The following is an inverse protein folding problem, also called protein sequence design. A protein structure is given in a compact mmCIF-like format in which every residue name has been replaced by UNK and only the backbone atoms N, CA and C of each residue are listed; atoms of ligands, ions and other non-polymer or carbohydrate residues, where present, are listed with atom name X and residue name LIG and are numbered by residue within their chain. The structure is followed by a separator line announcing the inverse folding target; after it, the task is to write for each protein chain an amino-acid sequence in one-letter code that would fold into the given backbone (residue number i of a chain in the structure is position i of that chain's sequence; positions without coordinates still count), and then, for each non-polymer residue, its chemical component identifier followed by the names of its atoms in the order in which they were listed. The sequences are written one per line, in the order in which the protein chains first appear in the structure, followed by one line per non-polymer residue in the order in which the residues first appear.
data_IF_314429732856
#
_entry.id   IF_314429732856
#
_cell.length_a   1.000
_cell.length_b   1.000
_cell.length_c   1.000
_cell.angle_alpha   90.00
_cell.angle_beta   90.00
_cell.angle_gamma   90.00
#
_symmetry.space_group_name_H-M   'P 1'
#
loop_
_entity.id
_entity.type
_entity.pdbx_description
1 polymer ?
#
# COMPACT_ATOMS: atom_id res chain seq x y z
N UNK A 1 -3.19 2.19 -3.28
CA UNK A 1 -2.74 3.69 -4.04
C UNK A 1 -3.64 4.39 -2.91
N UNK A 2 -4.78 3.41 -1.68
CA UNK A 2 -5.65 4.32 -0.47
C UNK A 2 -4.32 4.90 0.20
N UNK A 3 -3.45 4.62 0.71
CA UNK A 3 -2.26 4.70 1.77
C UNK A 3 -1.43 6.36 0.54
N UNK A 4 -1.37 5.79 -0.63
CA UNK A 4 -0.77 7.14 -0.84
C UNK A 4 -1.41 8.23 -1.51
N UNK A 5 -2.80 7.86 -1.82
CA UNK A 5 -3.73 9.45 -1.75
C UNK A 5 -3.23 9.97 -0.73
N UNK A 6 -3.69 9.29 0.40
CA UNK A 6 -3.99 10.10 1.96
C UNK A 6 -2.10 11.06 1.70
N UNK A 7 -1.08 10.33 2.51
CA UNK A 7 -0.15 10.62 1.92
C UNK A 7 0.47 12.27 0.92
N UNK A 8 -0.18 11.70 -0.56
CA UNK A 8 -0.22 12.43 -1.46
C UNK A 8 -0.85 13.91 -0.83
N UNK A 9 -2.08 13.86 -0.36
CA UNK A 9 -3.42 14.52 0.04
C UNK A 9 -2.68 15.62 0.85
N UNK A 10 -1.35 15.42 1.78
CA UNK A 10 -0.91 15.79 3.15
C UNK A 10 0.51 16.38 2.27
N UNK A 11 1.23 15.97 1.55
CA UNK A 11 2.52 16.81 1.19
C UNK A 11 2.63 17.09 -0.25
N UNK A 12 1.17 16.65 -1.15
CA UNK A 12 1.02 17.59 -2.20
C UNK A 12 1.85 16.98 -3.47
N UNK A 13 3.04 16.30 -3.00
CA UNK A 13 3.84 15.09 -4.09
C UNK A 13 3.86 14.17 -3.98
N UNK A 14 4.24 13.18 -5.08
CA UNK A 14 4.14 11.69 -4.81
C UNK A 14 5.33 11.69 -4.05
N UNK A 15 5.30 10.38 -3.29
CA UNK A 15 6.34 9.97 -2.54
C UNK A 15 6.41 8.18 -3.26
N UNK A 16 7.77 8.49 -3.82
CA UNK A 16 8.11 6.92 -4.63
C UNK A 16 8.78 6.00 -3.48
N UNK A 17 8.72 6.15 -2.37
CA UNK A 17 9.07 5.18 -1.98
C UNK A 17 8.14 4.66 -0.81
N UNK A 18 7.06 4.99 -1.77
CA UNK A 18 5.46 4.50 -0.77
C UNK A 18 5.47 2.95 -0.99
N UNK A 19 6.21 2.59 -2.59
CA UNK A 19 6.16 1.33 -2.94
C UNK A 19 6.81 0.25 -1.61
N UNK A 20 8.18 1.18 -1.62
CA UNK A 20 8.70 0.36 -0.69
C UNK A 20 7.96 -0.27 0.72
N UNK A 21 7.18 0.76 1.16
CA UNK A 21 6.62 0.15 2.08
C UNK A 21 5.65 -0.72 2.10
N UNK A 22 5.13 -1.24 0.92
CA UNK A 22 4.18 -2.58 0.95
C UNK A 22 5.67 -3.65 0.89
N UNK A 23 6.56 -3.28 -0.04
CA UNK A 23 7.62 -4.60 0.33
C UNK A 23 8.25 -4.82 1.71
N UNK A 24 8.39 -4.09 2.51
CA UNK A 24 8.31 -4.04 4.34
C UNK A 24 7.11 -5.09 4.51
N UNK A 25 6.25 -4.68 4.36
CA UNK A 25 4.82 -5.63 4.81
C UNK A 25 5.25 -6.90 4.32
N UNK A 26 5.33 -6.60 3.13
CA UNK A 26 5.69 -8.21 2.62
C UNK A 26 6.39 -9.19 2.91
N UNK A 27 7.47 -8.64 3.74
CA UNK A 27 8.64 -9.34 4.19
C UNK A 27 8.54 -9.16 5.87
N UNK A 28 7.46 -8.43 6.33
CA UNK A 28 7.12 -8.82 7.57
C UNK A 28 6.38 -9.95 7.99
N UNK A 29 5.59 -10.15 6.68
CA UNK A 29 4.69 -10.79 6.52
C UNK A 29 5.59 -12.52 7.09
N UNK A 30 6.41 -12.30 5.94
CA UNK A 30 7.08 -13.66 5.72
C UNK A 30 7.88 -13.89 7.00
N UNK A 31 8.60 -12.99 7.97
CA UNK A 31 9.47 -12.74 8.90
C UNK A 31 8.40 -13.74 10.41
N UNK A 32 7.14 -13.37 10.51
CA UNK A 32 6.12 -13.45 11.20
C UNK A 32 5.83 -14.99 10.91
N UNK A 33 5.72 -15.64 9.74
CA UNK A 33 5.09 -17.23 8.80
C UNK A 33 6.40 -17.97 9.59
N UNK A 34 7.49 -17.44 9.31
CA UNK A 34 8.63 -18.50 9.54
C UNK A 34 8.89 -18.30 11.48
N UNK A 35 8.54 -17.20 12.02
CA UNK A 35 8.42 -17.70 13.77
C UNK A 35 7.35 -18.82 13.79
N UNK A 36 6.48 -18.56 12.65
CA UNK A 36 5.22 -19.39 13.50
C UNK A 36 5.62 -21.13 13.05
N UNK A 37 6.10 -21.45 11.98
CA UNK A 37 6.51 -22.22 11.63
C UNK A 37 7.86 -23.08 12.36
N UNK A 38 8.29 -22.16 12.98
CA UNK A 38 9.87 -21.90 13.56
C UNK A 38 9.53 -22.44 15.18
N UNK A 39 8.51 -21.80 16.05
CA UNK A 39 7.99 -22.09 17.40
C UNK A 39 6.92 -22.39 17.52
N UNK A 40 6.05 -22.25 16.93
CA UNK A 40 4.44 -22.76 16.91
C UNK A 40 3.57 -23.43 15.34
N UNK A 41 4.42 -24.28 14.94
CA UNK A 41 3.93 -25.80 13.81
C UNK A 41 2.28 -25.96 13.88
N UNK A 42 1.69 -26.24 14.83
CA UNK A 42 0.43 -26.51 15.11
C UNK A 42 -0.20 -25.63 15.13
N UNK A 43 0.08 -24.03 14.88
CA UNK A 43 -0.83 -22.78 14.78
C UNK A 43 -0.69 -22.06 13.30
N UNK A 44 0.08 -22.63 12.38
CA UNK A 44 1.08 -22.46 10.95
C UNK A 44 -0.35 -21.19 10.46
N UNK A 45 -1.69 -21.86 10.71
CA UNK A 45 -2.76 -21.55 9.52
C UNK A 45 -3.39 -20.10 10.25
N UNK A 46 -2.86 -20.33 11.59
CA UNK A 46 -3.31 -18.73 12.27
C UNK A 46 -2.38 -17.67 12.01
N UNK A 47 -0.98 -18.03 11.13
CA UNK A 47 -0.03 -16.59 11.18
C UNK A 47 -0.20 -15.38 10.75
N UNK A 48 -1.83 -15.53 9.59
CA UNK A 48 -1.87 -14.45 8.84
C UNK A 48 -2.65 -13.78 9.92
N UNK A 49 -3.43 -14.05 10.91
CA UNK A 49 -3.81 -13.17 12.15
C UNK A 49 -2.95 -11.97 12.61
N UNK A 50 -1.58 -12.42 12.77
CA UNK A 50 -0.92 -11.52 13.70
C UNK A 50 0.27 -11.09 12.62
N UNK A 51 0.18 -11.57 11.08
CA UNK A 51 0.78 -10.99 9.73
C UNK A 51 0.40 -9.70 9.57
N UNK A 52 -1.04 -9.81 9.43
CA UNK A 52 -2.02 -8.89 9.36
C UNK A 52 -1.46 -7.26 10.35
N UNK A 53 -1.37 -7.40 11.66
CA UNK A 53 -1.03 -6.36 12.43
C UNK A 53 0.29 -6.04 12.27
N UNK A 54 1.16 -6.94 12.20
CA UNK A 54 2.54 -7.32 11.83
C UNK A 54 3.12 -6.18 10.83
N UNK A 55 3.18 -6.38 9.89
CA UNK A 55 2.75 -5.86 8.61
C UNK A 55 2.67 -4.16 8.95
N UNK A 56 1.50 -3.89 9.13
CA UNK A 56 0.86 -2.92 9.47
C UNK A 56 1.73 -1.94 10.33
N UNK A 57 1.97 -2.43 11.42
CA UNK A 57 3.11 -1.69 12.17
C UNK A 57 4.39 -1.52 12.07
N UNK A 58 5.11 -2.41 11.44
CA UNK A 58 6.26 -2.44 10.70
C UNK A 58 6.82 -1.03 9.65
N UNK A 59 5.52 -1.31 8.92
CA UNK A 59 5.16 -0.58 7.68
C UNK A 59 5.17 1.15 8.39
N UNK A 60 4.23 1.16 9.12
CA UNK A 60 3.51 2.36 10.15
C UNK A 60 4.84 3.25 10.55
N UNK A 61 5.76 2.21 11.12
CA UNK A 61 6.84 2.72 11.93
C UNK A 61 7.81 3.17 11.21
N UNK A 62 8.18 2.43 9.98
CA UNK A 62 8.99 2.74 8.88
C UNK A 62 8.66 4.11 8.25
N UNK A 63 7.24 4.43 8.11
CA UNK A 63 6.92 5.63 7.72
C UNK A 63 7.06 6.87 8.18
N UNK A 64 6.64 6.51 9.68
CA UNK A 64 7.29 7.40 11.00
C UNK A 64 8.30 7.61 11.28
N UNK A 65 9.16 7.03 10.88
CA UNK A 65 10.68 7.35 11.06
C UNK A 65 10.77 8.09 9.54
N UNK A 66 11.03 7.72 8.89
CA UNK A 66 10.94 8.27 7.41
C UNK A 66 10.23 9.97 7.13
N UNK A 67 9.04 9.74 7.48
CA UNK A 67 8.53 10.78 7.57
C UNK A 67 9.35 11.75 8.50
N UNK A 68 9.55 11.65 10.00
CA UNK A 68 10.47 12.60 10.81
C UNK A 68 12.10 12.76 10.74
N UNK A 69 12.58 12.46 9.77
CA UNK A 69 14.09 12.13 9.22
C UNK A 69 14.00 13.12 8.45
N UNK A 70 13.61 12.31 7.27
CA UNK A 70 13.82 12.94 5.75
C UNK A 70 12.48 13.89 5.13
N UNK A 71 11.30 13.32 5.28
CA UNK A 71 9.89 14.41 4.50
C UNK A 71 9.26 15.30 5.56
N UNK A 72 9.74 15.27 6.41
CA UNK A 72 9.37 16.89 7.24
C UNK A 72 10.00 18.06 7.19
N UNK A 73 11.42 17.84 6.52
CA UNK A 73 12.31 18.99 6.06
C UNK A 73 12.10 19.35 4.75
N UNK A 74 11.02 18.52 3.52
CA UNK A 74 10.87 18.92 2.38
C UNK A 74 9.40 19.24 1.96
N UNK A 75 8.70 19.59 2.93
CA UNK A 75 7.49 20.17 2.91
C UNK A 75 7.45 21.44 2.01
N UNK A 76 6.64 21.24 1.15
CA UNK A 76 6.42 22.53 -0.18
C UNK A 76 7.74 22.82 -0.96
N UNK A 77 8.14 21.43 -1.37
CA UNK A 77 9.37 21.65 -2.12
C UNK A 77 9.41 20.08 -2.93
N UNK A 78 8.43 20.28 -4.14
CA UNK A 78 8.08 19.29 -4.55
C UNK A 78 9.25 18.02 -5.47
N UNK A 79 9.89 18.84 -6.32
CA UNK A 79 11.27 18.32 -7.04
C UNK A 79 12.13 17.46 -5.87
N UNK A 80 12.97 18.15 -4.65
CA UNK A 80 13.64 18.09 -3.66
C UNK A 80 12.57 16.93 -3.21
N UNK A 81 11.55 16.73 -3.02
CA UNK A 81 10.93 15.79 -2.45
C UNK A 81 10.65 14.15 -3.26
N UNK A 82 10.57 14.56 -4.38
CA UNK A 82 10.58 13.32 -5.15
C UNK A 82 11.61 12.83 -5.37
N UNK A 83 13.28 13.80 -5.90
CA UNK A 83 14.14 13.05 -5.42
C UNK A 83 14.60 12.72 -4.29
N UNK A 84 14.15 12.90 -3.23
CA UNK A 84 14.65 12.10 -1.88
C UNK A 84 14.06 11.13 -1.68
N UNK A 85 12.49 11.20 -1.85
CA UNK A 85 12.30 10.13 -2.32
C UNK A 85 12.51 8.38 -2.70
N UNK A 86 12.96 8.77 -4.08
CA UNK A 86 13.39 7.70 -4.78
C UNK A 86 14.71 7.92 -4.30
N UNK A 87 15.79 8.38 -3.33
CA UNK A 87 16.52 7.81 -3.17
C UNK A 87 16.19 7.44 -1.21
N UNK A 88 15.34 7.37 -0.69
CA UNK A 88 14.82 6.63 0.48
C UNK A 88 14.59 5.30 -0.31
N UNK A 89 13.82 5.22 -1.69
CA UNK A 89 12.97 3.90 -2.09
C UNK A 89 14.47 3.02 -2.60
N UNK A 90 15.62 3.75 -3.00
CA UNK A 90 17.36 2.82 -3.04
C UNK A 90 17.35 2.21 -2.04
N UNK A 91 17.46 2.74 -0.98
CA UNK A 91 18.46 2.89 0.58
C UNK A 91 17.56 1.14 0.62
N UNK A 92 15.90 1.65 0.69
CA UNK A 92 15.13 0.65 1.52
C UNK A 92 15.39 -1.03 0.84
N UNK A 93 15.57 -0.57 -0.16
CA UNK A 93 15.50 -1.61 -1.35
C UNK A 93 17.19 -2.47 -1.12
N UNK A 94 18.08 -1.82 -0.98
CA UNK A 94 19.11 -2.44 -0.66
C UNK A 94 19.34 -2.89 0.53
N UNK A 95 18.96 -2.17 1.68
CA UNK A 95 18.52 -2.89 3.05
C UNK A 95 18.18 -4.16 2.87
N UNK A 96 16.87 -4.47 2.59
CA UNK A 96 15.99 -5.24 2.58
C UNK A 96 16.37 -6.83 1.68
N UNK A 97 17.83 -6.04 0.41
CA UNK A 97 18.30 -7.19 -0.41
C UNK A 97 20.02 -7.89 1.06
N UNK A 98 20.17 -6.70 1.73
CA UNK A 98 20.99 -7.13 2.54
C UNK A 98 21.02 -7.96 3.79
N UNK A 99 19.43 -7.69 3.83
CA UNK A 99 19.01 -8.69 5.11
C UNK A 99 18.49 -9.71 4.84
N UNK A 100 17.85 -10.02 3.66
CA UNK A 100 17.05 -11.15 3.33
C UNK A 100 17.50 -11.69 2.28
N UNK A 101 18.52 -11.30 1.45
CA UNK A 101 19.51 -11.47 0.66
C UNK A 101 18.50 -11.05 -0.85
N UNK A 102 19.09 -11.22 -2.21
CA UNK A 102 18.37 -10.43 -3.72
C UNK A 102 17.17 -11.31 -4.59
N UNK A 103 17.42 -12.99 -3.64
CA UNK A 103 16.17 -13.92 -3.97
C UNK A 103 14.80 -13.61 -3.55
N UNK A 104 14.26 -13.70 -4.38
CA UNK A 104 12.40 -13.66 -4.07
C UNK A 104 12.30 -14.86 -3.18
N UNK A 105 11.23 -14.88 -1.85
CA UNK A 105 11.39 -15.41 -1.02
C UNK A 105 9.81 -15.67 -1.52
N UNK A 106 9.29 -16.98 -0.69
CA UNK A 106 7.72 -17.06 -0.96
C UNK A 106 7.38 -17.13 0.27
N UNK A 107 5.91 -17.25 0.08
CA UNK A 107 5.18 -17.03 1.58
C UNK A 107 4.07 -18.04 1.49
N UNK A 108 3.58 -19.02 2.09
CA UNK A 108 3.05 -20.50 2.04
C UNK A 108 1.46 -19.92 2.68
N UNK A 109 0.12 -20.20 1.63
CA UNK A 109 -1.08 -19.63 1.55
C UNK A 109 -1.49 -20.74 3.49
N UNK A 110 -2.34 -20.42 3.93
CA UNK A 110 -2.86 -21.56 5.16
C UNK A 110 -3.71 -22.56 4.46
N UNK A 111 -3.96 -23.64 5.06
CA UNK A 111 -4.72 -24.47 4.35
C UNK A 111 -5.98 -24.39 3.81
N UNK A 112 -6.44 -23.68 4.79
CA UNK A 112 -8.52 -22.78 4.78
C UNK A 112 -7.99 -22.34 3.59
N UNK A 113 -7.14 -21.16 2.90
CA UNK A 113 -6.95 -20.43 1.87
C UNK A 113 -6.85 -21.45 0.50
N UNK A 114 -6.44 -22.24 0.62
CA UNK A 114 -6.06 -23.51 -0.15
C UNK A 114 -7.31 -24.19 -0.91
N UNK A 115 -7.49 -24.07 -2.08
CA UNK A 115 -8.79 -24.65 -2.93
C UNK A 115 -9.95 -23.57 -3.44
N UNK A 116 -10.56 -24.02 -4.13
CA UNK A 116 -11.71 -22.78 -4.72
C UNK A 116 -13.15 -23.50 -4.62
N UNK A 117 -13.48 -22.27 -5.26
CA UNK A 117 -15.13 -22.34 -5.45
C UNK A 117 -15.61 -22.51 -7.04
N UNK A 118 -16.20 -23.80 -6.72
CA UNK A 118 -16.91 -23.70 -8.42
C UNK A 118 -17.45 -22.79 -8.93
N UNK A 119 -17.88 -22.05 -9.25
CA UNK A 119 -19.34 -21.14 -9.99
C UNK A 119 -19.73 -21.78 -11.55
N UNK A 120 -19.35 -22.11 -12.04
CA UNK A 120 -19.19 -22.70 -13.17
C UNK A 120 -18.86 -24.37 -13.82
N UNK A 121 -18.88 -25.02 -14.36
CA UNK A 121 -17.80 -26.04 -14.78
C UNK A 121 -16.81 -25.82 -15.21
N UNK A 122 -16.42 -24.49 -15.87
CA UNK A 122 -14.89 -24.05 -16.36
C UNK A 122 -14.62 -23.20 -15.37
N UNK A 123 -15.03 -22.46 -14.10
CA UNK A 123 -14.59 -21.55 -13.21
C UNK A 123 -14.53 -21.67 -12.37
N UNK A 124 -12.88 -22.00 -11.43
CA UNK A 124 -12.54 -22.36 -10.22
C UNK A 124 -12.35 -20.80 -9.58
N UNK A 125 -13.19 -20.01 -8.32
CA UNK A 125 -13.00 -19.00 -7.99
C UNK A 125 -11.85 -19.54 -6.68
N UNK A 126 -10.45 -19.26 -6.90
CA UNK A 126 -9.74 -19.23 -5.73
C UNK A 126 -9.85 -18.95 -4.27
N UNK A 127 -10.09 -19.36 -2.64
CA UNK A 127 -10.34 -18.98 -1.68
C UNK A 127 -9.29 -17.82 -1.63
N UNK A 128 -8.06 -17.91 -1.61
CA UNK A 128 -7.17 -16.88 -1.47
C UNK A 128 -7.29 -15.38 -2.17
N UNK A 129 -7.87 -15.55 -3.34
CA UNK A 129 -8.30 -14.17 -3.88
C UNK A 129 -9.74 -13.69 -3.41
N UNK A 130 -10.84 -14.53 -2.99
CA UNK A 130 -11.84 -14.20 -2.32
C UNK A 130 -11.61 -13.15 -0.76
N UNK A 131 -10.70 -14.08 -0.20
CA UNK A 131 -10.30 -13.59 1.15
C UNK A 131 -9.76 -12.37 1.01
N UNK A 132 -8.51 -12.58 -0.10
CA UNK A 132 -8.14 -10.88 -0.74
C UNK A 132 -9.04 -9.76 -0.84
N UNK A 133 -9.76 -10.18 -1.69
CA UNK A 133 -11.11 -8.63 -1.99
C UNK A 133 -11.73 -8.34 -0.74
N UNK A 134 -12.26 -9.37 0.12
CA UNK A 134 -13.09 -9.18 1.51
C UNK A 134 -12.15 -8.49 2.67
N UNK A 135 -10.65 -8.99 2.61
CA UNK A 135 -9.83 -7.76 3.44
C UNK A 135 -9.72 -6.48 2.93
N UNK A 136 -9.48 -6.29 1.48
CA UNK A 136 -9.45 -5.09 0.99
C UNK A 136 -10.78 -4.43 1.20
N UNK A 137 -11.90 -4.87 1.41
CA UNK A 137 -13.08 -3.96 1.30
C UNK A 137 -13.41 -3.74 3.12
N UNK A 138 -12.79 -4.76 4.10
CA UNK A 138 -12.41 -4.36 5.32
C UNK A 138 -11.66 -3.65 5.30
N UNK A 139 -10.20 -2.96 4.83
CA UNK A 139 -9.55 -2.03 4.90
C UNK A 139 -10.19 -1.03 4.70
N UNK A 140 -10.82 -0.68 3.67
CA UNK A 140 -11.06 0.09 2.93
C UNK A 140 -12.61 0.64 4.04
N UNK A 141 -13.43 -0.33 4.51
CA UNK A 141 -14.39 0.49 5.24
C UNK A 141 -13.87 1.01 6.86
N UNK A 142 -12.84 0.13 7.23
CA UNK A 142 -12.17 0.51 8.01
C UNK A 142 -11.46 1.85 7.85
N UNK A 143 -10.85 2.35 7.11
CA UNK A 143 -10.07 3.82 6.79
C UNK A 143 -11.00 4.65 6.71
N UNK A 144 -12.37 4.52 5.44
CA UNK A 144 -13.30 5.37 5.29
C UNK A 144 -14.20 5.82 6.90
N UNK A 145 -14.32 4.85 7.98
CA UNK A 145 -14.93 5.24 9.03
C UNK A 145 -13.76 5.77 10.05
N UNK A 146 -12.51 5.32 10.08
CA UNK A 146 -11.55 6.21 10.83
C UNK A 146 -11.26 7.42 10.03
N UNK A 147 -11.12 8.09 8.73
CA UNK A 147 -10.94 8.95 8.76
C UNK A 147 -12.59 9.80 8.69
N UNK A 148 -13.63 9.64 8.65
CA UNK A 148 -14.98 10.29 8.75
C UNK A 148 -14.83 10.19 9.99
N UNK A 149 -15.37 9.61 11.28
CA UNK A 149 -15.66 9.45 12.33
C UNK A 149 -14.96 9.60 13.35
N UNK A 150 -13.23 9.79 13.39
CA UNK A 150 -12.33 10.30 14.33
C UNK A 150 -11.79 11.44 13.92
N UNK A 151 -11.48 11.98 15.66
CA UNK A 151 -10.72 13.47 15.21
C UNK A 151 -9.76 13.09 14.56
N UNK A 152 -8.52 12.32 14.30
CA UNK A 152 -7.37 12.07 13.49
C UNK A 152 -7.95 12.10 11.87
N UNK A 153 -9.06 12.09 11.57
CA UNK A 153 -9.41 12.13 10.56
C UNK A 153 -10.02 13.75 10.46
N UNK A 154 -10.23 14.15 11.25
CA UNK A 154 -10.74 15.67 11.20
C UNK A 154 -9.36 16.44 11.28
N UNK A 155 -8.48 16.19 11.86
CA UNK A 155 -7.13 17.17 11.96
C UNK A 155 -6.49 16.84 10.48
N UNK A 156 -6.65 15.81 10.04
CA UNK A 156 -6.17 15.49 8.47
C UNK A 156 -6.15 16.48 7.61
N UNK A 157 -8.25 16.10 7.70
CA UNK A 157 -8.85 17.14 6.42
C UNK A 157 -8.46 18.57 7.25
N UNK A 158 -8.13 19.25 7.90
CA UNK A 158 -8.03 20.84 8.38
C UNK A 158 -6.94 21.04 8.18
N UNK A 159 -6.00 19.94 8.10
CA UNK A 159 -3.97 20.20 7.62
C UNK A 159 -4.31 20.52 6.38
N UNK A 160 -4.91 19.34 5.27
CA UNK A 160 -4.92 19.42 3.96
C UNK A 160 -5.78 20.64 3.34
N UNK A 161 -6.53 21.35 4.08
CA UNK A 161 -7.22 21.88 3.67
C UNK A 161 -6.51 23.68 3.81
N UNK A 162 -6.26 23.79 5.02
CA UNK A 162 -5.10 24.91 4.73
C UNK A 162 -4.71 24.83 6.09
N UNK A 163 -3.08 24.86 6.27
CA UNK A 163 -1.87 24.27 7.49
C UNK A 163 -1.85 25.46 7.77
N UNK A 164 -1.87 26.46 7.73
CA UNK A 164 -1.64 27.86 8.49
C UNK A 164 -2.91 27.87 9.20
N UNK A 165 -3.94 28.28 9.32
CA UNK A 165 -5.08 28.23 9.53
C UNK A 165 -5.46 27.25 10.79
N UNK A 166 -5.06 25.80 10.52
CA UNK A 166 -5.20 24.93 11.08
C UNK A 166 -4.26 24.91 12.45
N UNK A 167 -3.13 25.57 12.25
CA UNK A 167 -2.04 25.46 13.29
C UNK A 167 -2.13 27.28 13.85
N UNK A 168 -3.02 27.87 13.68
CA UNK A 168 -3.33 29.22 14.41
C UNK A 168 -4.71 28.90 14.96
N UNK A 169 -5.46 27.31 14.72
CA UNK A 169 -6.83 26.94 15.86
C UNK A 169 -6.35 25.96 16.92
N UNK A 170 -4.55 25.82 17.21
CA UNK A 170 -3.75 25.60 17.99
C UNK A 170 -3.77 23.36 17.52
N UNK A 171 -4.00 22.88 16.45
CA UNK A 171 -4.00 21.80 15.48
C UNK A 171 -2.21 21.40 15.85
N UNK A 172 -1.58 20.68 16.15
CA UNK A 172 -0.20 20.72 16.22
C UNK A 172 -0.03 19.61 14.49
N UNK A 173 0.67 20.69 13.34
CA UNK A 173 0.39 19.86 12.43
C UNK A 173 1.50 18.84 12.19
N UNK A 174 2.76 18.88 12.32
CA UNK A 174 4.03 18.06 12.90
C UNK A 174 3.30 16.78 13.30
N UNK A 175 2.57 16.70 14.29
CA UNK A 175 1.92 15.16 14.17
C UNK A 175 1.00 14.90 13.79
N UNK A 176 0.17 15.77 13.33
CA UNK A 176 -0.72 14.97 12.50
C UNK A 176 -0.43 14.49 10.95
N UNK A 177 1.13 15.12 10.46
CA UNK A 177 1.63 14.77 8.97
C UNK A 177 2.42 13.53 9.47
N UNK A 178 3.06 13.17 10.31
CA UNK A 178 3.66 11.80 10.94
C UNK A 178 2.91 11.00 11.58
N UNK A 179 1.48 11.35 11.67
CA UNK A 179 0.48 10.00 11.96
C UNK A 179 -0.24 9.91 10.90
N UNK A 180 -0.77 10.72 10.20
CA UNK A 180 -1.33 10.68 8.74
C UNK A 180 -0.17 9.55 7.72
N UNK A 181 0.94 10.22 7.86
CA UNK A 181 2.05 9.42 6.87
C UNK A 181 2.33 8.06 7.24
N UNK A 182 2.81 8.39 8.88
CA UNK A 182 2.54 6.60 9.30
C UNK A 182 1.14 5.80 8.92
N UNK A 183 0.18 6.35 8.96
CA UNK A 183 -1.12 5.35 8.54
C UNK A 183 -1.70 4.95 7.19
N UNK A 184 -0.76 5.84 6.15
CA UNK A 184 -0.73 5.58 4.68
C UNK A 184 0.19 4.71 4.73
N UNK A 185 1.16 4.66 5.56
CA UNK A 185 2.81 3.14 5.41
C UNK A 185 2.08 2.24 5.48
N UNK A 186 1.33 2.32 6.63
CA UNK A 186 0.58 1.08 7.33
C UNK A 186 -0.30 0.38 6.89
N UNK A 187 -1.40 1.18 5.57
CA UNK A 187 -2.19 0.62 4.95
C UNK A 187 -1.32 -0.16 3.60
N UNK A 188 -0.23 0.69 2.69
CA UNK A 188 1.12 -0.15 2.28
C UNK A 188 1.13 -1.23 2.77
N UNK A 189 1.80 -1.56 3.60
CA UNK A 189 2.10 -2.98 4.55
C UNK A 189 1.34 -3.45 4.43
N UNK A 190 -0.44 -3.59 4.39
CA UNK A 190 -1.66 -4.63 4.42
C UNK A 190 -1.55 -4.76 2.79
N UNK A 191 -1.07 -3.77 2.16
CA UNK A 191 -1.38 -4.03 0.51
C UNK A 191 -0.24 -5.10 0.69
N UNK A 192 1.22 -5.14 0.80
CA UNK A 192 2.17 -5.78 0.74
C UNK A 192 2.07 -7.58 1.73
N UNK A 193 1.39 -7.26 2.37
CA UNK A 193 0.89 -8.36 3.06
C UNK A 193 -0.42 -9.35 2.19
N UNK A 194 -0.99 -8.64 1.77
CA UNK A 194 -2.41 -9.14 0.73
C UNK A 194 -1.84 -9.55 -0.84
N UNK A 195 -0.52 -8.79 -1.17
CA UNK A 195 0.30 -9.59 -2.44
C UNK A 195 0.85 -10.58 -1.90
N UNK A 196 1.57 -10.67 -0.91
CA UNK A 196 2.56 -12.04 -0.78
C UNK A 196 1.49 -13.13 -0.41
N UNK A 197 0.65 -13.12 -0.73
CA UNK A 197 -0.52 -14.27 -0.30
C UNK A 197 -0.71 -14.80 -2.05
N UNK A 198 -0.67 -13.71 -2.72
CA UNK A 198 -0.85 -14.60 -4.42
C UNK A 198 0.89 -14.48 -5.40
N UNK A 199 1.69 -13.76 -4.75
CA UNK A 199 2.61 -13.89 -5.74
C UNK A 199 4.18 -13.97 -4.70
N UNK A 200 5.26 -13.98 -5.33
CA UNK A 200 6.45 -13.93 -4.39
C UNK A 200 7.14 -12.87 -3.98
N UNK A 201 7.34 -12.77 -2.97
CA UNK A 201 7.63 -11.65 -2.21
C UNK A 201 9.49 -11.15 -2.80
N UNK A 202 9.72 -9.98 -2.94
CA UNK A 202 11.01 -9.68 -3.28
C UNK A 202 11.52 -8.14 -3.53
N UNK A 203 13.06 -7.66 -3.18
CA UNK A 203 13.04 -6.62 -2.99
C UNK A 203 12.37 -5.51 -4.16
N UNK A 204 12.29 -5.88 -5.30
CA UNK A 204 11.64 -5.25 -6.32
C UNK A 204 9.80 -5.09 -6.09
N UNK A 205 9.26 -5.76 -5.39
CA UNK A 205 8.44 -5.53 -5.41
C UNK A 205 7.48 -4.73 -5.31
N UNK A 206 8.16 -3.38 -4.44
CA UNK A 206 7.49 -1.79 -4.71
C UNK A 206 7.21 -1.19 -5.63
N UNK A 207 8.66 -1.05 -6.38
CA UNK A 207 8.44 -0.30 -7.78
C UNK A 207 7.69 -1.15 -8.43
N UNK A 208 7.25 -2.49 -8.96
CA UNK A 208 6.46 -3.00 -9.86
C UNK A 208 5.08 -2.45 -9.74
N UNK A 209 4.69 -2.28 -8.55
CA UNK A 209 3.27 -1.58 -8.04
C UNK A 209 3.55 -0.06 -7.91
N UNK A 210 4.44 0.42 -7.60
CA UNK A 210 3.89 2.50 -7.54
C UNK A 210 3.42 3.37 -8.52
N UNK A 211 4.02 2.57 -9.29
CA UNK A 211 3.93 3.23 -10.67
C UNK A 211 1.90 2.96 -11.08
N UNK A 212 1.47 1.99 -10.74
CA UNK A 212 -0.04 1.49 -11.35
C UNK A 212 -0.92 2.22 -9.58
N UNK A 213 -0.08 2.19 -8.82
CA UNK A 213 -0.75 3.11 -7.29
C UNK A 213 -0.79 4.48 -7.76
N UNK A 214 0.60 5.03 -8.86
CA UNK A 214 0.26 6.47 -8.77
C UNK A 214 -0.62 6.62 -10.33
N UNK A 215 -0.88 5.98 -11.30
CA UNK A 215 -1.89 5.90 -11.57
C UNK A 215 -3.16 6.24 -11.42
N UNK A 216 -3.55 5.30 -10.72
CA UNK A 216 -5.31 5.33 -9.83
C UNK A 216 -5.02 6.36 -8.82
N UNK A 217 -4.10 7.25 -8.16
CA UNK A 217 -4.35 8.18 -7.38
C UNK A 217 -4.82 9.30 -8.15
N UNK A 218 -3.73 9.54 -9.05
CA UNK A 218 -3.85 10.92 -10.43
C UNK A 218 -5.27 10.71 -10.88
N UNK A 219 -6.19 9.41 -11.73
CA UNK A 219 -6.91 9.46 -12.37
C UNK A 219 -8.32 9.38 -11.42
N UNK A 220 -8.12 9.07 -10.02
CA UNK A 220 -9.09 9.52 -8.78
C UNK A 220 -9.60 10.43 -8.55
N UNK A 221 -8.24 11.54 -8.46
CA UNK A 221 -8.35 12.55 -7.50
C UNK A 221 -7.72 13.03 -6.67
N UNK A 222 -6.37 13.72 -6.25
CA UNK A 222 -5.82 13.88 -5.58
C UNK A 222 -6.42 14.26 -4.06
N UNK A 223 -6.05 13.04 -2.15
CA UNK A 223 -6.90 13.20 -1.65
C UNK A 223 -8.31 13.09 -1.52
N UNK A 224 -8.62 12.07 -2.67
CA UNK A 224 -10.33 12.04 -2.89
C UNK A 224 -10.16 10.34 -2.37
N UNK A 225 -10.50 10.35 -1.61
CA UNK A 225 -10.99 8.68 -1.10
C UNK A 225 -11.58 7.84 -2.21
N UNK A 226 -12.76 8.42 -2.08
CA UNK A 226 -13.62 7.91 -3.14
C UNK A 226 -13.53 7.64 -4.51
N UNK A 227 -13.14 8.91 -4.84
CA UNK A 227 -12.19 8.73 -6.36
C UNK A 227 -11.14 7.53 -6.54
N UNK A 228 -10.15 7.63 -5.69
CA UNK A 228 -9.14 6.55 -5.46
C UNK A 228 -9.70 5.40 -5.51
N UNK A 229 -11.02 4.93 -4.96
CA UNK A 229 -11.49 3.51 -4.99
C UNK A 229 -12.18 3.53 -6.34
N UNK A 230 -12.94 4.37 -7.14
CA UNK A 230 -13.73 4.11 -7.98
C UNK A 230 -12.17 3.96 -9.62
N UNK A 231 -11.39 4.70 -9.28
CA UNK A 231 -10.57 4.79 -10.12
C UNK A 231 -9.64 2.85 -10.23
N UNK A 232 -9.18 3.25 -9.02
CA UNK A 232 -8.26 1.45 -8.69
C UNK A 232 -9.11 0.30 -9.43
N UNK A 233 -11.00 0.75 -8.50
CA UNK A 233 -11.16 -0.69 -9.75
C UNK A 233 -11.61 -0.85 -10.86
N UNK A 234 -12.03 0.75 -11.65
CA UNK A 234 -11.88 0.75 -13.13
C UNK A 234 -10.83 0.71 -13.71
N UNK A 235 -9.60 0.99 -13.13
CA UNK A 235 -8.20 0.69 -14.38
C UNK A 235 -7.91 -1.04 -13.62
N UNK A 236 -8.24 -1.38 -12.70
CA UNK A 236 -7.80 -3.09 -12.34
C UNK A 236 -8.69 -4.12 -13.00
N UNK A 237 -10.06 -3.76 -13.11
CA UNK A 237 -10.79 -4.05 -14.60
C UNK A 237 -10.04 -4.45 -15.63
N UNK A 238 -10.09 -2.86 -15.98
CA UNK A 238 -9.57 -2.80 -17.75
C UNK A 238 -8.06 -3.51 -17.87
N UNK A 239 -7.18 -3.49 -16.91
CA UNK A 239 -5.72 -3.83 -16.97
C UNK A 239 -6.16 -5.90 -17.28
N UNK A 240 -7.31 -6.25 -16.38
CA UNK A 240 -7.37 -7.70 -16.41
C UNK A 240 -7.85 -7.88 -17.43
N UNK A 241 -8.84 -6.97 -18.13
CA UNK A 241 -9.30 -7.27 -19.63
C UNK A 241 -8.45 -7.69 -20.64
N UNK A 242 -7.47 -6.25 -20.55
CA UNK A 242 -6.57 -6.07 -21.54
C UNK A 242 -5.05 -7.38 -21.65
N UNK A 243 -5.25 -7.79 -20.67
CA UNK A 243 -4.11 -8.16 -19.47
C UNK A 243 -4.40 -9.81 -20.71
N UNK A 244 -5.53 -10.37 -20.61
CA UNK A 244 -6.41 -11.34 -21.37
C UNK A 244 -5.77 -11.43 -22.68
N UNK A 245 -5.96 -10.16 -23.32
CA UNK A 245 -5.60 -10.50 -24.89
C UNK A 245 -4.34 -9.72 -25.41
N UNK A 246 -3.67 -9.05 -24.78
CA UNK A 246 -2.20 -8.63 -25.56
C UNK A 246 -1.50 -8.86 -24.23
N UNK A 247 -1.53 -9.43 -23.05
CA UNK A 247 0.01 -9.62 -22.04
C UNK A 247 -0.08 -8.75 -21.09
N UNK A 248 0.53 -8.90 -20.28
CA UNK A 248 0.83 -8.40 -18.88
C UNK A 248 1.37 -6.59 -19.13
N UNK A 249 2.39 -7.05 -19.80
CA UNK A 249 3.20 -5.68 -20.61
C UNK A 249 2.44 -4.86 -21.58
N UNK A 250 1.91 -4.91 -22.21
CA UNK A 250 0.80 -4.79 -23.23
C UNK A 250 0.02 -3.53 -22.83
N UNK A 251 -1.12 -4.12 -21.54
CA UNK A 251 -1.91 -3.95 -20.92
C UNK A 251 -1.39 -2.83 -19.69
N UNK A 252 -0.37 -3.05 -19.81
CA UNK A 252 -0.03 -1.89 -18.51
C UNK A 252 0.60 -0.53 -19.41
N UNK A 253 0.90 -0.52 -20.62
CA UNK A 253 1.17 0.33 -21.30
C UNK A 253 -0.09 0.99 -21.94
N UNK A 254 -1.17 0.24 -22.70
CA UNK A 254 -2.31 0.74 -22.58
C UNK A 254 -3.39 1.83 -21.51
N UNK A 255 -3.03 1.01 -20.48
CA UNK A 255 -3.72 1.55 -19.28
C UNK A 255 -3.15 3.04 -19.17
N UNK A 256 -1.92 2.95 -18.84
CA UNK A 256 -0.79 4.43 -19.03
C UNK A 256 -1.56 5.07 -19.86
N UNK A 257 -1.52 5.08 -21.28
CA UNK A 257 -2.32 5.76 -22.38
C UNK A 257 -3.20 5.97 -22.28
N UNK A 258 -4.14 5.45 -22.01
CA UNK A 258 -5.91 5.86 -21.69
C UNK A 258 -5.98 6.55 -20.42
N UNK A 259 -4.70 6.31 -19.44
CA UNK A 259 -4.67 7.68 -18.01
C UNK A 259 -4.26 8.51 -18.66
N UNK A 260 -3.42 9.02 -19.73
CA UNK A 260 -2.45 10.07 -20.04
C UNK A 260 -3.71 10.68 -21.18
N UNK A 261 -4.61 10.44 -21.55
CA UNK A 261 -5.34 10.81 -22.44
C UNK A 261 -6.81 11.52 -21.61
N UNK A 262 -6.85 11.00 -20.78
CA UNK A 262 -7.96 11.20 -19.92
C UNK A 262 -7.49 12.34 -19.20
N UNK A 263 -6.60 12.56 -18.78
CA UNK A 263 -5.81 13.56 -18.00
C UNK A 263 -6.04 14.91 -18.94
#
# INVERSE_FOLDING_TARGET
ALGLAITYGLMGVINMAHGELMMIGAYATFVVQNLFRQYLPGAFDWYILLAVPASFLAAALVGAVLERTVFRFLYGRPLETLLASWGVSLVLMQLVRTVFGAQNVQVENPNWMSGGFDVLSNLTLPYNRLAIIAFAALVLVGMTLLIAKTRMGLFVRSVTQNRPMASCMGVNTAKVDTMAFSLGAGIAGLAGCALSQIGNVGPDLGQNYIVDSFMVVVLGGVGQIAGTVYAALGLGLINKFIEGWAGAVLAKIMVLVIVVIFI
#
